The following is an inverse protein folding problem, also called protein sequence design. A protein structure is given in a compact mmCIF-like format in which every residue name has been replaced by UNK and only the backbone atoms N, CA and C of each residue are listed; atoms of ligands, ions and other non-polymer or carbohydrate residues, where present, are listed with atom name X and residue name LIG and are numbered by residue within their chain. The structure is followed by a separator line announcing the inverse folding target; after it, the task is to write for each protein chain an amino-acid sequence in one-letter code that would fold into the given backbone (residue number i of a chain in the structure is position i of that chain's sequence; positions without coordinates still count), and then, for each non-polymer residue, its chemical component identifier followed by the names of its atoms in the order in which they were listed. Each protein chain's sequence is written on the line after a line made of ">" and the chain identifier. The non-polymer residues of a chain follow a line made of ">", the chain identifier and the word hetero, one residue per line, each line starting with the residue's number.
data_IF_922900613194
#
_entry.id   IF_922900613194
#
_cell.length_a   1.000
_cell.length_b   1.000
_cell.length_c   1.000
_cell.angle_alpha   90.00
_cell.angle_beta   90.00
_cell.angle_gamma   90.00
#
_symmetry.space_group_name_H-M   'P 1'
#
loop_
_entity.id
_entity.type
_entity.pdbx_description
1 polymer ?
#
# COMPACT_ATOMS: atom_id res chain seq x y z
N UNK A 1 5.71 -18.58 6.79
CA UNK A 1 5.76 -18.57 5.36
C UNK A 1 4.11 -18.68 5.25
N UNK A 2 4.47 -17.35 3.92
CA UNK A 2 2.94 -17.11 3.36
C UNK A 2 2.89 -17.77 2.09
N UNK A 3 1.65 -18.45 1.55
CA UNK A 3 1.63 -18.62 0.43
C UNK A 3 0.62 -17.33 -0.49
N UNK A 4 1.28 -17.27 -1.80
CA UNK A 4 0.43 -16.63 -2.55
C UNK A 4 -0.75 -17.05 -2.72
N UNK A 5 -1.81 -16.20 -3.15
CA UNK A 5 -3.21 -16.45 -3.21
C UNK A 5 -3.16 -17.58 -5.05
N UNK A 6 -3.92 -18.58 -4.95
CA UNK A 6 -4.20 -19.15 -5.76
C UNK A 6 -5.06 -18.41 -6.90
N UNK A 7 -5.62 -17.70 -6.80
CA UNK A 7 -5.97 -16.87 -7.72
C UNK A 7 -4.56 -15.72 -8.43
N UNK A 8 -4.19 -16.38 -10.05
CA UNK A 8 -3.73 -15.64 -10.68
C UNK A 8 -3.38 -14.36 -10.60
N UNK A 9 -4.32 -13.54 -10.91
CA UNK A 9 -4.64 -11.86 -11.27
C UNK A 9 -4.30 -11.80 -9.82
N UNK A 10 -5.22 -12.37 -8.54
CA UNK A 10 -4.49 -11.58 -7.64
C UNK A 10 -2.83 -11.59 -6.95
N UNK A 11 -2.37 -12.71 -6.93
CA UNK A 11 -1.07 -12.71 -7.02
C UNK A 11 -0.47 -11.84 -7.65
N UNK A 12 -0.79 -11.69 -9.30
CA UNK A 12 0.08 -10.82 -9.98
C UNK A 12 -0.10 -9.66 -9.34
N UNK A 13 -1.23 -9.44 -8.94
CA UNK A 13 -1.65 -7.62 -8.42
C UNK A 13 -1.12 -7.29 -7.10
N UNK A 14 -0.57 -8.50 -6.16
CA UNK A 14 0.33 -8.70 -4.88
C UNK A 14 1.60 -8.38 -5.30
N UNK A 15 1.97 -8.77 -6.68
CA UNK A 15 3.26 -8.80 -6.88
C UNK A 15 3.66 -7.41 -7.11
N UNK A 16 2.71 -6.90 -8.95
CA UNK A 16 2.76 -5.44 -8.81
C UNK A 16 2.82 -4.23 -8.12
N UNK A 17 2.06 -4.71 -6.72
CA UNK A 17 1.91 -3.83 -5.60
C UNK A 17 3.13 -3.49 -4.97
N UNK A 18 4.60 -4.72 -4.79
CA UNK A 18 5.53 -4.68 -4.17
C UNK A 18 5.10 -5.52 -2.80
N UNK A 19 4.14 -5.81 -2.66
CA UNK A 19 3.58 -6.61 -1.19
C UNK A 19 4.53 -7.56 -1.08
N UNK A 20 5.07 -8.44 -1.78
CA UNK A 20 6.01 -10.06 -1.74
C UNK A 20 7.04 -9.29 -1.38
N UNK A 21 8.03 -7.98 -1.65
CA UNK A 21 9.07 -7.74 -1.51
C UNK A 21 8.92 -7.32 -0.18
N UNK A 22 7.99 -6.13 0.55
CA UNK A 22 8.21 -5.79 1.66
C UNK A 22 7.74 -6.92 2.82
N UNK A 23 7.07 -8.48 2.55
CA UNK A 23 6.88 -9.17 3.26
C UNK A 23 7.92 -9.96 3.76
N UNK A 24 8.90 -9.79 2.24
CA UNK A 24 10.47 -10.87 2.59
C UNK A 24 11.45 -9.87 3.50
N UNK A 25 11.25 -8.42 3.24
CA UNK A 25 12.53 -7.43 4.09
C UNK A 25 11.90 -7.77 5.07
N UNK A 26 10.49 -7.51 5.29
CA UNK A 26 9.98 -8.17 7.05
C UNK A 26 10.48 -9.37 7.38
N UNK A 27 11.28 -10.41 6.78
CA UNK A 27 11.74 -11.71 7.25
C UNK A 27 10.56 -12.82 7.32
N UNK A 28 9.14 -12.68 6.30
CA UNK A 28 8.11 -13.58 6.11
C UNK A 28 8.69 -14.36 4.78
N UNK A 29 9.04 -15.48 4.75
CA UNK A 29 9.02 -16.10 3.61
C UNK A 29 8.03 -16.14 2.99
N UNK A 30 7.76 -15.95 1.50
CA UNK A 30 6.95 -15.75 0.72
C UNK A 30 6.87 -16.46 -0.49
N UNK A 31 6.24 -18.06 -0.57
CA UNK A 31 5.99 -18.54 -1.98
C UNK A 31 5.13 -18.20 -2.97
N UNK A 32 5.47 -17.97 -4.05
CA UNK A 32 5.24 -17.51 -5.21
C UNK A 32 4.59 -18.74 -5.91
N UNK A 33 3.31 -18.45 -6.79
CA UNK A 33 3.28 -18.98 -8.15
C UNK A 33 4.48 -19.03 -9.59
N UNK A 34 4.70 -20.11 -9.94
CA UNK A 34 5.37 -19.89 -11.28
C UNK A 34 5.12 -18.86 -12.37
N UNK A 35 5.27 -18.20 -13.19
CA UNK A 35 4.81 -17.64 -13.83
C UNK A 35 3.90 -16.54 -13.83
N UNK A 36 3.81 -15.82 -13.26
CA UNK A 36 3.01 -15.08 -13.07
C UNK A 36 3.45 -13.32 -13.83
N UNK A 37 2.85 -13.14 -14.49
CA UNK A 37 2.88 -11.76 -15.59
C UNK A 37 2.09 -10.54 -14.70
N UNK A 38 3.51 -9.89 -14.46
CA UNK A 38 2.64 -8.22 -14.00
C UNK A 38 1.65 -7.45 -14.90
N UNK A 39 0.85 -6.80 -14.49
CA UNK A 39 -0.42 -6.27 -14.64
C UNK A 39 -0.60 -4.69 -14.77
N UNK A 40 0.38 -4.52 -14.25
CA UNK A 40 0.35 -2.93 -13.74
C UNK A 40 1.85 -2.56 -13.46
N UNK A 41 2.21 -1.18 -13.95
CA UNK A 41 3.42 -0.13 -13.39
C UNK A 41 3.78 0.60 -12.60
N UNK A 42 4.20 -0.34 -11.49
CA UNK A 42 4.22 0.59 -10.22
C UNK A 42 5.33 2.05 -10.77
N UNK A 43 4.61 3.18 -9.89
CA UNK A 43 5.46 4.17 -10.04
C UNK A 43 6.11 4.65 -9.19
N UNK A 44 5.18 4.04 -8.02
CA UNK A 44 6.10 4.13 -6.39
C UNK A 44 5.30 2.44 -5.83
N UNK A 45 5.89 1.59 -5.83
CA UNK A 45 5.56 0.46 -5.12
C UNK A 45 5.61 0.57 -3.60
N UNK A 46 4.38 -0.28 -2.70
CA UNK A 46 4.55 -0.04 -1.63
C UNK A 46 6.07 0.22 -0.63
N UNK A 47 5.81 1.28 -0.51
CA UNK A 47 7.13 1.68 0.24
C UNK A 47 6.88 2.25 1.92
N UNK A 48 7.76 1.58 2.52
CA UNK A 48 7.99 2.12 3.90
C UNK A 48 8.38 3.52 4.56
N UNK A 49 7.73 4.58 5.05
CA UNK A 49 8.53 6.09 5.70
C UNK A 49 8.10 5.85 7.36
N UNK A 50 9.00 6.40 7.39
CA UNK A 50 8.99 6.71 9.03
C UNK A 50 8.54 8.36 9.49
N UNK A 51 9.04 9.30 8.45
CA UNK A 51 9.33 10.69 8.81
C UNK A 51 9.18 11.60 7.52
N UNK A 52 9.07 12.69 7.76
CA UNK A 52 8.74 14.08 6.38
C UNK A 52 9.57 13.94 5.67
N UNK A 53 10.93 13.85 5.81
CA UNK A 53 12.29 13.79 5.14
C UNK A 53 12.07 12.65 4.30
N UNK A 54 11.83 11.56 4.65
CA UNK A 54 11.54 9.86 3.81
C UNK A 54 10.26 10.10 3.06
N UNK A 55 9.34 11.12 3.22
CA UNK A 55 8.11 11.32 2.49
C UNK A 55 8.03 11.90 1.58
N UNK A 56 9.20 13.15 1.67
CA UNK A 56 9.41 14.07 0.61
C UNK A 56 10.16 13.72 -0.36
N UNK A 57 11.01 12.81 -0.32
CA UNK A 57 12.15 11.74 -1.21
C UNK A 57 11.00 10.87 -1.95
N UNK A 58 10.33 10.19 -1.16
CA UNK A 58 9.31 9.34 -1.92
C UNK A 58 8.31 10.05 -2.93
N UNK A 59 7.99 11.74 -2.29
CA UNK A 59 7.03 12.47 -3.23
C UNK A 59 7.80 12.55 -4.87
N UNK A 60 9.07 13.13 -4.17
CA UNK A 60 10.02 13.03 -5.68
C UNK A 60 10.52 12.24 -6.07
N UNK A 61 10.57 11.11 -6.09
CA UNK A 61 10.98 9.61 -7.15
C UNK A 61 9.37 9.88 -7.78
N UNK A 62 8.19 9.97 -7.18
CA UNK A 62 6.63 10.19 -7.76
C UNK A 62 7.39 10.81 -9.22
N UNK A 63 7.37 12.41 -8.46
CA UNK A 63 7.61 13.01 -9.60
C UNK A 63 8.06 13.07 -10.71
N UNK A 64 9.51 12.18 -10.41
CA UNK A 64 10.39 11.48 -11.40
C UNK A 64 9.83 10.81 -12.68
N UNK A 65 9.04 9.49 -11.82
CA UNK A 65 8.80 8.52 -12.69
C UNK A 65 7.49 9.02 -13.34
N UNK A 66 6.40 9.91 -12.71
CA UNK A 66 5.43 10.27 -13.88
C UNK A 66 6.21 11.42 -15.69
N UNK A 67 6.64 12.02 -14.82
CA UNK A 67 7.53 12.79 -16.14
C UNK A 67 7.46 11.77 -17.29
N UNK A 68 8.77 10.47 -16.44
CA UNK A 68 9.57 9.64 -17.01
C UNK A 68 8.15 8.58 -18.39
N UNK A 69 6.89 8.70 -17.35
CA UNK A 69 6.03 7.55 -18.16
C UNK A 69 5.54 8.16 -19.15
N UNK A 70 5.66 9.75 -19.83
CA UNK A 70 5.34 10.37 -20.81
C UNK A 70 3.95 10.40 -21.09
N UNK A 71 2.63 9.97 -19.85
CA UNK A 71 1.65 10.30 -19.56
C UNK A 71 0.99 11.75 -20.08
N UNK A 72 -0.04 11.79 -20.90
CA UNK A 72 -0.48 13.05 -21.06
C UNK A 72 -1.29 13.95 -20.83
N UNK A 73 -1.35 13.98 -19.73
CA UNK A 73 -1.70 14.99 -18.44
C UNK A 73 -1.14 15.60 -18.04
N UNK A 74 -0.34 16.44 -17.84
CA UNK A 74 0.26 17.13 -16.59
C UNK A 74 -0.49 18.01 -15.35
N UNK A 75 -1.46 18.07 -15.98
CA UNK A 75 -2.05 18.91 -14.90
C UNK A 75 -2.53 17.50 -13.60
N UNK A 76 -3.29 16.21 -14.25
CA UNK A 76 -3.42 14.91 -13.29
C UNK A 76 -2.09 14.69 -12.50
N UNK A 77 -1.28 14.55 -13.20
CA UNK A 77 0.30 14.48 -12.37
C UNK A 77 0.48 15.59 -11.12
N UNK A 78 0.52 16.69 -11.30
CA UNK A 78 0.28 17.38 -10.53
C UNK A 78 -0.53 17.48 -9.07
N UNK A 79 -1.97 17.24 -9.08
CA UNK A 79 -2.74 16.83 -8.25
C UNK A 79 -2.57 15.46 -7.70
N UNK A 80 -1.89 14.36 -8.38
CA UNK A 80 -1.32 13.53 -7.64
C UNK A 80 -0.19 13.41 -6.63
N UNK A 81 1.05 14.35 -7.09
CA UNK A 81 1.82 14.68 -6.73
C UNK A 81 1.44 15.52 -5.70
N UNK A 82 0.58 16.20 -5.31
CA UNK A 82 0.31 17.37 -4.14
C UNK A 82 -0.68 16.62 -3.40
N UNK A 83 -1.41 15.68 -3.93
CA UNK A 83 -2.46 15.41 -2.51
C UNK A 83 -1.82 13.86 -2.38
N UNK A 84 -0.71 13.17 -2.59
CA UNK A 84 0.06 12.13 -2.17
C UNK A 84 1.15 12.78 -1.13
N UNK A 85 1.65 14.12 -1.65
CA UNK A 85 3.08 14.62 -0.71
C UNK A 85 2.24 15.22 0.44
N UNK A 86 0.73 15.16 0.53
CA UNK A 86 0.21 16.09 1.49
C UNK A 86 -0.15 14.78 2.80
N UNK A 87 -0.99 13.90 1.51
CA UNK A 87 -1.58 12.49 2.80
C UNK A 87 0.24 12.06 3.61
N UNK A 88 1.12 11.64 2.63
CA UNK A 88 2.53 11.19 3.20
C UNK A 88 2.93 12.19 4.50
N UNK A 89 3.15 13.45 4.15
CA UNK A 89 3.68 13.72 5.44
C UNK A 89 2.36 14.19 6.46
N UNK A 90 0.81 13.94 6.04
CA UNK A 90 0.01 14.01 7.35
C UNK A 90 0.02 12.60 8.25
N UNK A 91 0.78 11.56 7.46
CA UNK A 91 0.89 10.22 7.76
C UNK A 91 2.24 10.06 8.53
N UNK A 92 3.33 10.90 8.35
CA UNK A 92 4.94 10.81 8.87
C UNK A 92 4.61 11.59 10.15
N UNK A 93 3.82 12.91 10.06
CA UNK A 93 3.31 13.77 11.32
C UNK A 93 3.06 13.28 12.27
N UNK A 94 1.53 13.08 12.14
CA UNK A 94 0.39 11.99 12.55
C UNK A 94 -0.02 10.59 13.09
N UNK A 95 0.92 9.74 12.47
CA UNK A 95 1.10 8.64 12.35
C UNK A 95 1.58 8.03 13.89
N UNK A 96 0.66 7.24 14.91
CA UNK A 96 1.12 6.96 16.17
C UNK A 96 1.40 5.50 15.67
N UNK A 97 1.84 4.90 14.73
CA UNK A 97 2.19 3.91 14.30
C UNK A 97 3.26 3.52 14.98
N UNK A 98 3.74 2.13 15.38
CA UNK A 98 5.27 1.30 15.59
C UNK A 98 5.68 0.92 14.21
N UNK A 99 5.02 0.37 13.09
CA UNK A 99 5.24 0.17 11.90
C UNK A 99 5.22 0.88 10.88
N UNK A 100 5.16 2.75 11.29
CA UNK A 100 6.01 3.57 10.26
C UNK A 100 4.18 3.78 9.33
N UNK A 101 4.67 4.33 8.26
CA UNK A 101 3.59 4.91 7.23
C UNK A 101 4.15 3.80 5.71
N UNK A 102 3.24 3.33 4.82
CA UNK A 102 3.17 2.84 3.80
C UNK A 102 2.96 4.09 2.34
N UNK A 103 3.35 4.51 1.20
CA UNK A 103 3.05 5.06 0.48
C UNK A 103 3.00 3.87 -1.03
N UNK A 104 1.79 4.40 -2.02
CA UNK A 104 1.89 3.62 -3.15
C UNK A 104 1.75 4.41 -4.10
N UNK A 105 1.61 4.18 -5.54
CA UNK A 105 1.53 5.18 -6.66
C UNK A 105 1.69 4.21 -7.72
N UNK A 106 0.16 4.38 -8.21
CA UNK A 106 0.54 2.69 -9.70
C UNK A 106 -0.32 3.25 -10.96
N UNK A 107 0.06 3.12 -12.44
CA UNK A 107 -0.39 3.32 -13.17
C UNK A 107 -1.29 1.89 -13.36
N UNK A 108 -2.42 1.74 -13.82
CA UNK A 108 -3.17 0.63 -13.47
C UNK A 108 -3.74 0.88 -15.12
N UNK A 109 -3.52 -0.37 -16.02
CA UNK A 109 -3.52 -0.13 -17.68
C UNK A 109 -4.58 -1.09 -17.78
N UNK A 110 -5.26 -1.77 -16.88
CA UNK A 110 -5.83 -3.47 -17.71
C UNK A 110 -7.27 -3.13 -17.99
N UNK A 111 -7.52 -2.17 -18.73
CA UNK A 111 -9.01 -2.06 -19.03
C UNK A 111 -9.63 -0.39 -19.89
N UNK A 112 -9.10 -0.44 -21.08
CA UNK A 112 -8.76 0.52 -22.21
C UNK A 112 -8.69 1.75 -21.26
N UNK A 113 -8.69 2.36 -20.25
CA UNK A 113 -8.61 3.37 -19.61
C UNK A 113 -7.29 3.62 -18.74
N UNK A 114 -6.42 4.59 -18.32
CA UNK A 114 -5.63 4.61 -17.74
C UNK A 114 -5.73 5.45 -16.55
N UNK A 115 -6.05 4.45 -15.32
CA UNK A 115 -6.87 4.42 -14.00
C UNK A 115 -4.85 4.81 -13.19
N UNK A 116 -4.92 5.84 -11.85
CA UNK A 116 -3.89 6.29 -12.02
C UNK A 116 -4.10 6.13 -9.93
N UNK A 117 -3.72 5.10 -9.10
CA UNK A 117 -4.26 4.69 -8.41
C UNK A 117 -2.93 5.59 -6.84
N UNK A 118 -3.03 6.22 -6.12
CA UNK A 118 -2.58 7.11 -5.04
C UNK A 118 -2.86 6.50 -3.59
N UNK A 119 -1.95 5.88 -2.80
CA UNK A 119 -2.47 5.44 -1.69
C UNK A 119 -1.80 5.55 -0.19
N UNK A 120 -1.99 6.29 0.62
CA UNK A 120 -0.95 5.90 2.15
C UNK A 120 -1.77 5.52 3.07
N UNK A 121 -0.98 4.64 3.74
CA UNK A 121 -1.66 4.07 4.46
C UNK A 121 -0.88 4.34 6.10
N UNK A 122 -1.22 4.51 7.02
CA UNK A 122 -0.26 4.39 8.49
C UNK A 122 -0.57 3.07 8.64
N UNK A 123 0.73 2.41 8.75
CA UNK A 123 1.11 1.03 9.17
C UNK A 123 0.03 0.55 10.85
N UNK A 124 0.24 1.16 11.19
CA UNK A 124 -0.25 1.36 12.83
C UNK A 124 -1.93 1.27 12.97
N UNK A 125 -2.28 0.03 13.66
CA UNK A 125 -3.26 -0.66 14.39
C UNK A 125 -4.69 -0.05 14.26
N UNK A 126 -5.19 0.05 13.00
CA UNK A 126 -6.26 -0.31 12.61
C UNK A 126 -7.38 -1.89 12.33
N UNK A 127 -5.93 -2.93 12.03
CA UNK A 127 -6.56 -3.86 11.83
C UNK A 127 -6.36 -4.92 13.64
N UNK A 128 -5.30 -4.37 14.17
CA UNK A 128 -4.84 -5.49 15.37
C UNK A 128 -5.70 -5.29 16.58
N UNK A 129 -6.57 -3.60 16.81
CA UNK A 129 -7.17 -3.29 17.39
C UNK A 129 -8.57 -3.52 17.12
N UNK A 130 -8.84 -3.48 15.45
CA UNK A 130 -10.02 -4.11 15.41
C UNK A 130 -10.32 -4.99 15.44
N UNK A 131 -9.51 -6.24 15.43
CA UNK A 131 -9.70 -7.93 15.21
C UNK A 131 -9.38 -8.26 17.07
N UNK A 132 -9.14 -7.33 18.00
CA UNK A 132 -8.81 -7.74 19.56
C UNK A 132 -10.56 -6.94 19.87
N UNK A 133 -10.94 -6.12 19.69
CA UNK A 133 -11.91 -5.45 19.65
C UNK A 133 -13.08 -5.93 19.18
N UNK A 134 -13.09 -7.27 18.57
CA UNK A 134 -13.85 -7.82 17.81
C UNK A 134 -14.40 -9.17 18.63
N UNK A 135 -12.93 -9.96 19.04
CA UNK A 135 -12.48 -10.61 19.90
C UNK A 135 -13.26 -10.65 21.07
N UNK A 136 -13.32 -9.36 21.74
CA UNK A 136 -13.99 -8.62 22.78
C UNK A 136 -15.22 -8.44 22.76
N UNK A 137 -15.93 -8.35 21.88
CA UNK A 137 -17.71 -8.44 21.69
C UNK A 137 -18.21 -9.64 20.91
N UNK A 138 -17.43 -10.81 21.10
CA UNK A 138 -17.90 -11.99 20.75
C UNK A 138 -17.90 -12.81 22.03
N UNK A 139 -17.30 -12.49 22.94
CA UNK A 139 -17.10 -12.68 24.19
C UNK A 139 -18.24 -12.55 25.25
N UNK A 140 -19.06 -11.65 24.78
CA UNK A 140 -20.19 -10.76 25.68
C UNK A 140 -21.90 -11.74 25.25
N UNK A 141 -21.87 -12.72 26.47
CA UNK A 141 -23.57 -13.45 26.54
C UNK A 141 -23.04 -15.20 26.74
N UNK A 142 -23.07 -15.81 27.90
CA UNK A 142 -24.23 -15.45 28.73
C UNK A 142 -23.67 -16.05 29.77
N UNK A 143 -24.15 -15.05 31.47
CA UNK A 143 -24.26 -14.83 32.23
C UNK A 143 -25.94 -14.59 33.08
N UNK A 144 -26.41 -14.97 32.27
CA UNK A 144 -28.43 -15.09 33.08
C UNK A 144 -28.17 -16.50 34.07
N UNK A 145 -28.58 -15.49 35.35
CA UNK A 145 -28.68 -16.36 36.87
C UNK A 145 -29.46 -17.96 36.99
N UNK A 146 -28.70 -19.13 37.34
CA UNK A 146 -29.62 -19.02 38.74
C UNK A 146 -28.86 -19.47 39.44
#
# INVERSE_FOLDING_TARGET
>A
MLIAPNNVEVASRLMDLGLFRVLQEEGVSVQQAPNIELTTTPLLPITKFGSTTEAEDLTNRIHYSLIESRQRSATIFHVIYETFSEMANNAAEHSMSKIEAYGLVLLDTLEEENRLVCGVADGGIGIQTSLLSLSQKSGCRLGCRL
#
